data_IF_984198806368
#
_entry.id   IF_984198806368
#
_cell.length_a   1.000
_cell.length_b   1.000
_cell.length_c   1.000
_cell.angle_alpha   90.00
_cell.angle_beta   90.00
_cell.angle_gamma   90.00
#
_symmetry.space_group_name_H-M   'P 1'
#
loop_
_entity.id
_entity.type
_entity.pdbx_description
1 polymer ?
#
# COMPACT_ATOMS: atom_id res chain seq x y z
N UNK A 1 -4.48 -0.45 -14.43
CA UNK A 1 -4.98 0.72 -13.60
C UNK A 1 -5.98 1.16 -14.08
N UNK A 2 -5.65 2.63 -14.57
CA UNK A 2 -6.60 3.49 -15.61
C UNK A 2 -7.78 2.78 -16.58
N UNK A 3 -7.38 1.86 -16.84
CA UNK A 3 -8.58 0.66 -17.84
C UNK A 3 -9.08 0.10 -16.81
N UNK A 4 -9.06 -0.38 -15.76
CA UNK A 4 -10.12 -0.91 -14.39
C UNK A 4 -10.70 0.07 -13.67
N UNK A 5 -10.36 1.43 -13.93
CA UNK A 5 -10.87 2.25 -13.17
C UNK A 5 -10.74 2.02 -11.56
N UNK A 6 -9.44 1.54 -11.41
CA UNK A 6 -8.88 1.66 -10.32
C UNK A 6 -7.83 3.03 -9.56
N UNK A 7 -7.91 2.80 -8.77
CA UNK A 7 -7.18 4.31 -8.28
C UNK A 7 -5.20 3.28 -8.29
N UNK A 8 -4.63 4.54 -8.48
CA UNK A 8 -2.92 3.74 -8.74
C UNK A 8 -2.24 5.08 -8.17
N UNK A 9 -1.30 4.80 -7.49
CA UNK A 9 -0.22 5.82 -7.39
C UNK A 9 1.43 5.32 -7.77
N UNK A 10 2.48 5.97 -8.57
CA UNK A 10 3.38 5.19 -9.35
C UNK A 10 4.60 5.71 -9.27
N UNK A 11 5.83 5.24 -8.90
CA UNK A 11 7.24 6.18 -8.64
C UNK A 11 7.29 6.67 -7.28
N UNK A 12 6.50 5.46 -6.25
CA UNK A 12 6.84 5.67 -4.89
C UNK A 12 7.92 5.45 -4.42
N UNK A 13 8.91 6.80 -4.09
CA UNK A 13 10.29 5.63 -3.26
C UNK A 13 10.20 4.82 -2.18
N UNK A 14 10.96 3.92 -2.16
CA UNK A 14 11.38 2.80 -1.31
C UNK A 14 9.91 2.54 -0.82
N UNK A 15 8.64 2.56 -1.76
CA UNK A 15 7.41 1.67 -1.31
C UNK A 15 7.61 0.34 -1.33
N UNK A 16 8.60 -0.73 -1.84
CA UNK A 16 9.26 -1.91 -1.62
C UNK A 16 9.62 -2.24 -0.80
N UNK A 17 10.19 -1.49 0.24
CA UNK A 17 11.18 -1.80 0.87
C UNK A 17 9.93 -1.64 2.29
N UNK A 18 9.01 -0.26 2.20
CA UNK A 18 8.19 -0.11 3.58
C UNK A 18 7.00 -1.17 3.64
N UNK A 19 6.82 -1.72 2.57
CA UNK A 19 5.59 -2.32 2.19
C UNK A 19 5.08 -3.66 2.71
N UNK A 20 5.05 -4.08 3.45
CA UNK A 20 4.96 -5.63 3.57
C UNK A 20 3.89 -6.24 3.17
N UNK A 21 3.71 -7.66 2.55
CA UNK A 21 2.68 -8.71 2.34
C UNK A 21 1.94 -8.73 3.96
N UNK A 22 0.27 -8.48 3.98
CA UNK A 22 -0.34 -8.47 4.54
C UNK A 22 -0.75 -6.55 5.86
N UNK A 23 0.23 -6.12 4.53
CA UNK A 23 -0.24 -4.62 5.45
C UNK A 23 -1.53 -4.41 4.82
N UNK A 24 -2.51 -3.33 5.22
CA UNK A 24 -3.59 -2.99 4.75
C UNK A 24 -3.40 -1.59 4.61
N UNK A 25 -3.49 -0.77 3.04
CA UNK A 25 -3.14 -0.04 2.60
C UNK A 25 -4.41 0.87 2.15
N UNK A 26 -4.50 2.14 2.65
CA UNK A 26 -5.31 2.94 1.74
C UNK A 26 -4.60 3.90 0.43
N UNK A 27 -5.04 3.60 -0.67
CA UNK A 27 -4.32 4.30 -1.89
C UNK A 27 -5.22 5.27 -2.08
N UNK A 28 -5.10 6.80 -2.48
CA UNK A 28 -5.55 7.81 -2.89
C UNK A 28 -4.77 8.32 -4.34
N UNK A 29 -5.48 7.67 -5.42
CA UNK A 29 -4.72 8.15 -6.65
C UNK A 29 -4.64 9.83 -7.24
N UNK A 30 -5.80 10.31 -6.23
CA UNK A 30 -5.98 11.71 -6.64
C UNK A 30 -5.00 12.61 -5.98
N UNK A 31 -5.09 12.22 -4.72
CA UNK A 31 -3.64 12.84 -3.68
C UNK A 31 -2.42 12.58 -4.08
N UNK A 32 -2.38 11.44 -4.87
CA UNK A 32 -0.88 10.39 -5.18
C UNK A 32 -0.77 10.24 -4.01
N UNK A 33 -1.00 9.89 -3.26
CA UNK A 33 -0.85 9.56 -1.65
C UNK A 33 -1.27 7.56 -1.23
N UNK A 34 -0.16 7.09 -0.11
CA UNK A 34 -0.22 5.54 0.43
C UNK A 34 -0.19 5.80 1.44
N UNK A 35 -1.32 5.24 2.17
CA UNK A 35 -1.09 5.14 3.64
C UNK A 35 -0.83 4.39 4.35
N UNK A 36 -0.27 3.38 4.93
CA UNK A 36 -0.24 2.32 6.00
C UNK A 36 -1.51 2.60 7.19
N UNK A 37 -2.70 1.91 6.89
CA UNK A 37 -4.10 2.06 7.87
C UNK A 37 -3.48 0.67 8.59
N UNK A 38 -3.22 -0.10 8.83
CA UNK A 38 -2.39 -1.58 9.61
C UNK A 38 -1.39 -2.24 9.46
N UNK A 39 -0.80 -2.47 9.59
CA UNK A 39 0.60 -3.09 9.43
C UNK A 39 0.43 -4.75 9.18
N UNK A 40 0.80 -5.93 8.69
CA UNK A 40 0.78 -7.02 8.80
C UNK A 40 0.60 -7.66 9.81
N UNK A 41 -0.30 -8.15 10.15
CA UNK A 41 -0.06 -8.84 12.01
C UNK A 41 0.77 -9.98 11.28
N UNK A 42 1.84 -9.73 12.06
CA UNK A 42 3.50 -10.64 11.91
C UNK A 42 2.75 -11.88 12.54
N UNK A 43 2.82 -13.06 12.33
CA UNK A 43 2.89 -14.38 12.11
C UNK A 43 3.16 -14.76 13.88
N UNK A 44 2.30 -14.63 14.69
CA UNK A 44 2.37 -14.93 16.27
C UNK A 44 3.32 -16.07 16.17
N UNK A 45 4.88 -16.34 15.94
CA UNK A 45 5.96 -16.44 16.83
C UNK A 45 5.59 -16.39 18.58
N UNK A 46 4.68 -17.46 18.74
CA UNK A 46 5.03 -17.51 20.28
C UNK A 46 6.48 -18.19 20.51
#
# INVERSE_FOLDING_TARGET
>A
AREFGLPAVVNVRDAMRLIADGDRLRVDGNAGRVIRIEPARAAAKQ
#
